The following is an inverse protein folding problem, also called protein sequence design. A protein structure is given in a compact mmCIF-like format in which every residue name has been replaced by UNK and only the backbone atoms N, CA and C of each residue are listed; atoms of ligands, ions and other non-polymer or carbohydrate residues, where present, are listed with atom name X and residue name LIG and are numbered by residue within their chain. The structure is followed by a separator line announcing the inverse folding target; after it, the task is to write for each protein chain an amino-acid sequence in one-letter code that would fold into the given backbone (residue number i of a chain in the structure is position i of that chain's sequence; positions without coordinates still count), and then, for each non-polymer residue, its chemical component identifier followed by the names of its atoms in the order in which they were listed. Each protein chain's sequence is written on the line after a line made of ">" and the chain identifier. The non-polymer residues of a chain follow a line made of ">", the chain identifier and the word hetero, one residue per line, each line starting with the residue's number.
data_IF_864790613883
#
_entry.id   IF_864790613883
#
_cell.length_a   1.000
_cell.length_b   1.000
_cell.length_c   1.000
_cell.angle_alpha   90.00
_cell.angle_beta   90.00
_cell.angle_gamma   90.00
#
_symmetry.space_group_name_H-M   'P 1'
#
loop_
_entity.id
_entity.type
_entity.pdbx_description
1 polymer ?
#
# COMPACT_ATOMS: atom_id res chain seq x y z
N UNK A 1 -86.86 25.65 -5.87
CA UNK A 1 -85.41 26.24 -6.47
C UNK A 1 -84.73 26.09 -4.97
N UNK A 2 -85.55 26.28 -3.72
CA UNK A 2 -84.33 26.75 -2.89
C UNK A 2 -83.18 25.26 -2.10
N UNK A 3 -84.45 24.07 -1.95
CA UNK A 3 -84.44 22.84 -1.72
C UNK A 3 -82.99 22.24 -2.73
N UNK A 4 -83.14 22.33 -4.22
CA UNK A 4 -82.59 21.86 -4.73
C UNK A 4 -81.23 22.91 -4.30
N UNK A 5 -80.88 24.08 -4.52
CA UNK A 5 -79.57 24.87 -4.03
C UNK A 5 -79.32 24.33 -3.29
N UNK A 6 -79.62 24.04 -2.32
CA UNK A 6 -79.09 23.31 -1.00
C UNK A 6 -78.62 21.98 -1.23
N UNK A 7 -79.17 20.85 -1.43
CA UNK A 7 -78.56 19.46 -1.69
C UNK A 7 -77.34 19.60 -3.05
N UNK A 8 -77.73 20.46 -3.64
CA UNK A 8 -76.33 20.51 -4.61
C UNK A 8 -75.34 21.44 -4.05
N UNK A 9 -75.46 22.29 -3.01
CA UNK A 9 -73.87 22.74 -2.18
C UNK A 9 -73.80 21.29 -1.39
N UNK A 10 -74.35 20.74 -0.93
CA UNK A 10 -74.35 19.44 -0.28
C UNK A 10 -73.30 18.38 -0.59
N UNK A 11 -73.34 17.76 -1.76
CA UNK A 11 -73.33 17.39 -2.43
C UNK A 11 -71.45 17.88 -3.27
N UNK A 12 -71.33 18.90 -3.17
CA UNK A 12 -70.24 19.89 -4.09
C UNK A 12 -69.54 20.06 -2.90
N UNK A 13 -69.51 19.87 -1.86
CA UNK A 13 -69.04 19.71 -0.46
C UNK A 13 -68.26 18.16 0.02
N UNK A 14 -69.43 17.34 -0.30
CA UNK A 14 -69.15 15.80 0.22
C UNK A 14 -67.73 15.37 -0.94
N UNK A 15 -68.20 15.81 -2.32
CA UNK A 15 -67.15 15.55 -3.21
C UNK A 15 -65.88 15.89 -3.45
N UNK A 16 -65.73 17.51 -2.76
CA UNK A 16 -64.25 18.03 -2.49
C UNK A 16 -63.90 17.42 -0.72
N UNK A 17 -64.78 16.77 0.07
CA UNK A 17 -63.95 16.36 1.00
C UNK A 17 -63.48 14.66 0.46
N UNK A 18 -64.22 14.34 -0.11
CA UNK A 18 -64.25 12.67 -0.62
C UNK A 18 -62.61 12.78 -1.09
N UNK A 19 -62.44 13.63 -2.63
CA UNK A 19 -61.04 14.39 -3.18
C UNK A 19 -59.86 14.78 -1.89
N UNK A 20 -60.13 15.28 -1.11
CA UNK A 20 -59.40 15.61 -0.16
C UNK A 20 -58.51 14.67 0.64
N UNK A 21 -59.87 13.38 0.96
CA UNK A 21 -59.39 11.88 1.49
C UNK A 21 -58.05 11.69 0.71
N UNK A 22 -58.73 11.42 -0.41
CA UNK A 22 -57.87 10.65 -1.48
C UNK A 22 -56.84 10.86 -1.89
N UNK A 23 -56.81 12.42 -1.78
CA UNK A 23 -54.99 12.41 -2.10
C UNK A 23 -54.36 12.71 -0.71
N UNK A 24 -54.59 12.71 0.60
CA UNK A 24 -54.12 12.08 1.68
C UNK A 24 -54.14 11.12 1.86
N UNK A 25 -54.81 9.99 1.35
CA UNK A 25 -54.27 8.83 1.46
C UNK A 25 -52.80 8.45 0.40
N UNK A 26 -53.89 8.51 -0.78
CA UNK A 26 -52.33 8.70 -1.78
C UNK A 26 -51.10 9.24 -1.21
N UNK A 27 -51.15 10.39 -0.63
CA UNK A 27 -50.07 11.04 -0.10
C UNK A 27 -48.86 10.33 0.67
N UNK A 28 -49.70 9.44 1.81
CA UNK A 28 -49.22 8.91 2.57
C UNK A 28 -48.94 7.52 2.25
N UNK A 29 -49.72 6.88 1.80
CA UNK A 29 -48.91 5.35 0.36
C UNK A 29 -47.64 6.07 0.33
N UNK A 30 -47.49 7.23 -0.81
CA UNK A 30 -45.97 7.38 -1.33
C UNK A 30 -45.47 7.61 -0.25
N UNK A 31 -45.20 7.93 0.62
CA UNK A 31 -44.57 8.14 2.11
C UNK A 31 -44.03 6.87 2.76
N UNK A 32 -44.75 5.84 2.77
CA UNK A 32 -45.04 4.43 3.40
C UNK A 32 -43.63 3.73 2.36
N UNK A 33 -44.19 4.17 1.13
CA UNK A 33 -42.78 3.15 -0.01
C UNK A 33 -41.93 3.96 0.22
N UNK A 34 -41.39 5.04 0.10
CA UNK A 34 -40.46 6.04 -0.07
C UNK A 34 -39.69 5.33 1.34
N UNK A 35 -40.03 5.55 2.63
CA UNK A 35 -39.44 5.25 3.87
C UNK A 35 -39.36 3.58 3.55
N UNK A 36 -40.16 2.64 2.76
CA UNK A 36 -39.61 1.19 2.99
C UNK A 36 -38.74 0.90 2.04
N UNK A 37 -38.64 1.46 0.88
CA UNK A 37 -37.36 1.40 0.00
C UNK A 37 -35.97 1.56 0.74
N UNK A 38 -36.28 3.17 1.13
CA UNK A 38 -35.20 3.96 1.76
C UNK A 38 -34.70 2.51 3.09
N UNK A 39 -35.42 2.06 4.05
CA UNK A 39 -35.13 1.07 4.52
C UNK A 39 -34.29 0.24 3.88
N UNK A 40 -34.93 -0.75 2.47
CA UNK A 40 -34.82 -1.87 1.89
C UNK A 40 -32.87 -1.34 1.50
N UNK A 41 -32.66 -0.37 1.21
CA UNK A 41 -31.51 0.11 0.73
C UNK A 41 -30.36 0.47 2.10
N UNK A 42 -30.68 0.34 2.82
CA UNK A 42 -30.25 0.36 4.47
C UNK A 42 -30.07 -0.98 5.00
N UNK A 43 -30.58 -1.43 4.50
CA UNK A 43 -30.37 -3.05 4.87
C UNK A 43 -29.32 -3.47 3.94
N UNK A 44 -29.49 -3.22 2.90
CA UNK A 44 -28.34 -4.12 1.83
C UNK A 44 -27.19 -3.09 1.83
N UNK A 45 -26.95 -1.97 2.80
CA UNK A 45 -25.73 -0.88 2.87
C UNK A 45 -25.24 -1.56 3.86
N UNK A 46 -26.02 -2.21 5.04
CA UNK A 46 -25.52 -2.64 6.40
C UNK A 46 -25.25 -4.07 5.86
N UNK A 47 -25.78 -5.28 5.17
CA UNK A 47 -25.01 -6.05 4.94
C UNK A 47 -23.42 -6.14 4.27
N UNK A 48 -23.40 -4.81 3.33
CA UNK A 48 -22.47 -5.09 2.46
C UNK A 48 -21.30 -4.50 3.38
N UNK A 49 -21.53 -3.67 4.40
CA UNK A 49 -20.51 -3.39 5.12
C UNK A 49 -20.10 -4.26 6.00
N UNK A 50 -20.91 -5.27 6.55
CA UNK A 50 -20.62 -6.79 7.71
C UNK A 50 -19.93 -6.91 6.67
N UNK A 51 -20.23 -7.47 5.59
CA UNK A 51 -19.17 -8.36 4.87
C UNK A 51 -17.73 -8.20 4.65
N UNK A 52 -17.34 -6.37 4.33
CA UNK A 52 -16.47 -5.90 3.92
C UNK A 52 -15.84 -5.73 5.54
N UNK A 53 -15.78 -6.06 6.74
CA UNK A 53 -15.89 -6.12 8.26
C UNK A 53 -15.25 -7.12 8.64
N UNK A 54 -16.18 -8.60 8.10
CA UNK A 54 -15.30 -9.66 8.49
C UNK A 54 -14.51 -10.20 7.38
N UNK A 55 -14.12 -9.91 6.33
CA UNK A 55 -12.94 -9.65 5.06
C UNK A 55 -11.90 -9.20 5.72
N UNK A 56 -12.28 -7.89 6.06
CA UNK A 56 -10.74 -7.39 7.37
C UNK A 56 -10.41 -8.09 8.35
N UNK A 57 -10.92 -9.25 8.67
CA UNK A 57 -10.77 -9.99 9.79
C UNK A 57 -9.44 -10.73 10.28
N UNK A 58 -8.29 -10.76 9.12
CA UNK A 58 -7.35 -11.34 9.09
C UNK A 58 -5.88 -10.45 9.50
N UNK A 59 -4.92 -10.64 9.79
CA UNK A 59 -4.00 -10.52 10.16
C UNK A 59 -2.82 -10.37 9.29
N UNK A 60 -2.12 -9.19 7.99
CA UNK A 60 -1.13 -9.60 7.65
C UNK A 60 0.52 -9.58 8.13
N UNK A 61 1.65 -10.14 8.21
CA UNK A 61 2.65 -10.09 8.65
C UNK A 61 3.69 -9.69 7.50
N UNK A 62 4.58 -8.74 7.97
CA UNK A 62 5.38 -8.43 7.18
C UNK A 62 7.07 -9.04 6.70
N UNK A 63 7.32 -8.33 5.80
CA UNK A 63 7.95 -9.42 4.83
C UNK A 63 9.19 -9.17 5.47
N UNK A 64 10.26 -10.69 6.15
CA UNK A 64 11.20 -10.50 6.49
C UNK A 64 12.42 -10.36 5.96
N UNK A 65 13.65 -10.08 6.76
CA UNK A 65 14.84 -9.86 6.16
C UNK A 65 15.35 -9.42 5.10
N UNK A 66 14.34 -7.87 4.95
CA UNK A 66 14.78 -6.52 4.29
C UNK A 66 16.04 -6.62 3.96
N UNK A 67 17.07 -6.22 3.11
CA UNK A 67 18.52 -5.56 3.03
C UNK A 67 18.49 -4.84 1.39
N UNK A 68 19.37 -4.34 1.80
CA UNK A 68 19.71 -3.71 0.29
C UNK A 68 21.53 -4.54 -0.18
N UNK A 69 21.64 -4.22 -1.45
CA UNK A 69 22.66 -4.46 -2.15
C UNK A 69 23.44 -3.58 -3.14
N UNK A 70 24.74 -2.89 -3.28
CA UNK A 70 24.67 -1.98 -4.01
C UNK A 70 24.57 -2.17 -5.55
N UNK A 71 24.01 -1.72 -6.71
CA UNK A 71 23.73 -1.62 -7.88
C UNK A 71 24.66 -0.71 -8.24
N UNK A 72 24.38 0.38 -7.98
CA UNK A 72 25.25 1.79 -8.99
C UNK A 72 25.82 3.00 -8.17
N UNK A 73 26.22 3.89 -8.28
CA UNK A 73 26.02 5.10 -7.39
C UNK A 73 25.07 5.55 -6.69
N UNK A 74 23.92 5.12 -7.53
CA UNK A 74 22.67 6.25 -7.11
C UNK A 74 21.71 5.16 -7.54
N UNK A 75 21.66 4.16 -6.82
CA UNK A 75 20.76 2.81 -7.30
C UNK A 75 21.44 1.77 -6.53
N UNK A 76 20.30 0.58 -5.60
CA UNK A 76 20.15 -0.30 -4.97
C UNK A 76 19.23 -1.64 -5.21
N UNK A 77 19.61 -2.61 -5.41
CA UNK A 77 18.72 -3.80 -5.45
C UNK A 77 18.21 -3.62 -3.64
N UNK A 78 16.70 -3.78 -3.39
CA UNK A 78 16.12 -4.31 -2.55
C UNK A 78 15.63 -5.40 -2.51
N UNK A 79 15.96 -6.56 -1.63
CA UNK A 79 15.81 -7.78 -1.15
C UNK A 79 14.74 -7.86 0.35
N UNK A 80 13.49 -8.99 0.14
CA UNK A 80 13.21 -9.19 1.48
C UNK A 80 12.83 -10.93 0.85
N UNK A 81 12.18 -11.34 2.08
CA UNK A 81 11.90 -12.93 1.78
C UNK A 81 9.88 -12.81 2.02
N UNK A 82 9.11 -13.10 1.31
CA UNK A 82 7.93 -13.32 2.03
C UNK A 82 7.67 -13.77 3.33
N UNK A 83 6.46 -13.77 4.26
CA UNK A 83 6.18 -14.17 5.28
C UNK A 83 5.69 -15.36 5.14
N UNK A 84 5.87 -16.54 5.78
CA UNK A 84 5.03 -18.04 5.12
C UNK A 84 3.77 -17.81 5.94
N UNK A 85 3.63 -17.24 7.49
CA UNK A 85 2.32 -17.31 7.89
C UNK A 85 1.54 -16.33 7.18
N UNK A 86 1.72 -15.70 5.24
CA UNK A 86 0.79 -15.57 4.72
C UNK A 86 0.02 -16.04 3.92
N UNK A 87 0.83 -17.19 3.70
CA UNK A 87 0.57 -18.25 3.00
C UNK A 87 -0.87 -18.72 2.74
N UNK A 88 -1.70 -18.30 3.61
CA UNK A 88 -3.33 -19.15 3.20
C UNK A 88 -4.16 -17.69 3.00
N UNK A 89 -3.41 -16.60 2.86
CA UNK A 89 -3.46 -14.98 2.11
C UNK A 89 -3.54 -14.99 0.84
N UNK A 90 -4.30 -14.22 -0.13
CA UNK A 90 -4.05 -14.18 -1.66
C UNK A 90 -3.51 -12.84 -1.36
N UNK A 91 -2.18 -12.78 -1.33
CA UNK A 91 -1.50 -11.18 -1.26
C UNK A 91 -1.22 -11.08 -2.45
N UNK A 92 -1.60 -10.01 -2.91
CA UNK A 92 -1.31 -8.92 -3.97
C UNK A 92 0.33 -8.29 -4.14
N UNK A 93 0.97 -8.18 -2.97
CA UNK A 93 2.03 -7.60 -3.45
C UNK A 93 2.45 -6.95 -2.64
N UNK A 94 4.32 -6.37 -2.09
CA UNK A 94 4.11 -5.54 -1.33
C UNK A 94 4.30 -3.74 -1.34
N UNK A 95 4.15 -2.97 -0.53
CA UNK A 95 4.39 -1.61 -0.53
C UNK A 95 5.64 -0.95 -0.02
N UNK A 96 6.33 -0.21 -0.48
CA UNK A 96 7.40 -0.09 -0.84
C UNK A 96 7.57 1.78 0.01
N UNK A 97 7.99 1.93 1.12
CA UNK A 97 8.21 3.14 1.79
C UNK A 97 9.33 3.53 1.77
N UNK A 98 9.79 4.96 1.44
CA UNK A 98 10.80 5.68 1.61
C UNK A 98 11.20 6.77 2.67
N UNK A 99 11.40 6.84 4.15
CA UNK A 99 11.40 8.25 4.85
C UNK A 99 9.59 8.54 5.00
N UNK A 100 8.71 7.05 5.35
CA UNK A 100 7.76 6.86 5.46
C UNK A 100 6.54 7.21 4.56
N UNK A 101 7.32 7.64 3.31
CA UNK A 101 6.59 7.91 2.00
C UNK A 101 6.40 6.60 0.87
N UNK A 102 5.13 6.35 1.00
CA UNK A 102 5.04 5.47 -0.41
C UNK A 102 5.88 5.78 -1.79
N UNK A 103 6.68 5.17 -2.14
CA UNK A 103 7.03 5.27 -3.76
C UNK A 103 6.52 4.50 -4.67
N UNK A 104 6.19 3.17 -3.95
CA UNK A 104 5.45 2.11 -4.78
C UNK A 104 5.33 0.70 -4.56
N UNK A 105 4.86 0.15 -5.52
CA UNK A 105 4.16 -1.27 -4.62
C UNK A 105 5.26 -2.13 -5.77
N UNK A 106 5.22 -3.45 -5.77
CA UNK A 106 5.88 -4.76 -6.32
C UNK A 106 5.34 -5.84 -6.46
N UNK A 107 4.61 -6.23 -7.49
CA UNK A 107 3.52 -6.88 -7.59
C UNK A 107 4.00 -8.77 -6.29
N UNK A 108 3.48 -9.47 -6.14
CA UNK A 108 3.16 -10.94 -6.07
C UNK A 108 4.17 -11.31 -6.25
N UNK A 109 4.90 -12.82 -5.38
CA UNK A 109 5.85 -13.88 -6.73
C UNK A 109 7.41 -12.82 -6.81
N UNK A 110 7.71 -11.35 -6.56
CA UNK A 110 8.78 -10.92 -6.86
C UNK A 110 9.14 -10.47 -5.47
N UNK A 111 10.44 -10.33 -5.33
CA UNK A 111 10.99 -10.65 -3.71
C UNK A 111 12.10 -9.96 -3.71
N UNK A 112 12.73 -8.99 -5.04
CA UNK A 112 13.44 -7.96 -5.24
C UNK A 112 13.14 -6.68 -6.25
N UNK A 113 13.60 -5.17 -6.14
CA UNK A 113 13.24 -4.78 -7.15
C UNK A 113 14.50 -3.63 -6.90
N UNK A 114 14.51 -2.96 -7.38
CA UNK A 114 15.43 -1.67 -7.97
C UNK A 114 14.91 -0.30 -7.43
N UNK A 115 15.89 0.58 -6.31
CA UNK A 115 15.10 1.50 -5.56
C UNK A 115 15.92 2.67 -7.20
N UNK A 116 15.31 2.78 -7.46
CA UNK A 116 16.42 4.20 -8.48
C UNK A 116 16.10 5.68 -7.84
N UNK A 117 16.84 6.80 -8.81
CA UNK A 117 16.05 7.93 -8.12
C UNK A 117 16.30 8.52 -6.72
N UNK A 118 17.56 7.97 -6.14
CA UNK A 118 18.35 8.93 -4.63
C UNK A 118 19.00 10.25 -5.22
N UNK A 119 18.38 11.20 -5.44
CA UNK A 119 18.60 12.37 -5.82
C UNK A 119 19.77 13.21 -4.77
N UNK A 120 19.54 13.60 -4.06
CA UNK A 120 20.14 13.43 -2.90
C UNK A 120 20.94 13.19 -1.75
N UNK A 121 22.36 13.36 -1.39
CA UNK A 121 22.99 13.41 -0.70
C UNK A 121 21.92 12.92 0.70
N UNK A 122 22.81 11.57 1.43
CA UNK A 122 21.76 11.25 3.21
C UNK A 122 21.98 9.86 2.88
N UNK A 123 20.84 9.85 4.22
CA UNK A 123 20.11 8.69 4.58
C UNK A 123 19.33 8.49 4.20
N UNK A 124 18.63 7.32 3.59
CA UNK A 124 17.52 7.01 4.11
C UNK A 124 16.68 5.62 4.28
N UNK A 125 15.70 5.69 5.07
CA UNK A 125 14.97 4.81 5.99
C UNK A 125 14.28 4.05 5.17
N UNK A 126 14.26 3.03 4.76
CA UNK A 126 13.35 2.22 3.69
C UNK A 126 12.55 0.79 4.34
N UNK A 127 11.14 0.77 4.54
CA UNK A 127 10.90 -0.46 4.97
C UNK A 127 9.26 -1.13 3.82
N UNK A 128 9.25 -2.05 4.11
CA UNK A 128 8.22 -2.67 3.52
C UNK A 128 6.95 -3.35 4.13
N UNK A 129 6.17 -3.34 3.63
CA UNK A 129 4.42 -3.72 4.46
C UNK A 129 3.92 -4.72 3.23
N UNK A 130 3.64 -6.00 3.50
CA UNK A 130 2.73 -6.97 2.52
C UNK A 130 1.16 -6.26 2.16
N UNK A 131 0.69 -6.64 1.24
CA UNK A 131 -1.14 -6.18 0.85
C UNK A 131 -1.59 -6.76 0.44
N UNK A 132 -3.06 -7.21 0.87
CA UNK A 132 -3.79 -7.60 -0.39
C UNK A 132 -4.69 -6.92 -0.65
N UNK A 133 -6.21 -7.01 -0.74
CA UNK A 133 -7.19 -6.48 -1.62
C UNK A 133 -8.10 -5.42 -0.64
N UNK A 134 -7.71 -5.66 1.01
CA UNK A 134 -8.20 -5.40 2.58
C UNK A 134 -7.53 -4.82 3.30
N UNK A 135 -6.32 -5.62 3.37
CA UNK A 135 -5.26 -5.13 4.79
C UNK A 135 -3.76 -4.96 3.61
N UNK A 136 -3.12 -4.29 5.20
CA UNK A 136 -2.17 -4.52 4.92
C UNK A 136 -1.48 -4.46 6.21
N UNK A 137 0.07 -4.87 6.00
CA UNK A 137 1.13 -5.77 7.21
C UNK A 137 1.50 -4.37 8.40
N UNK A 138 1.80 -4.67 9.08
CA UNK A 138 3.22 -3.85 9.76
C UNK A 138 4.47 -3.65 9.08
N UNK A 139 5.35 -2.59 9.16
CA UNK A 139 6.77 -2.47 8.87
C UNK A 139 7.41 -3.73 8.99
N UNK A 140 8.37 -4.17 7.81
CA UNK A 140 9.39 -4.66 8.08
C UNK A 140 9.98 -4.42 8.85
N UNK A 141 11.53 -5.18 8.82
CA UNK A 141 12.62 -4.29 9.34
C UNK A 141 13.01 -3.33 8.35
N UNK A 142 13.65 -2.07 9.80
CA UNK A 142 14.29 -0.68 8.51
C UNK A 142 15.19 -1.30 8.27
N UNK A 143 15.63 -0.92 6.61
CA UNK A 143 17.19 -0.97 5.91
C UNK A 143 17.53 0.76 5.25
N UNK A 144 18.76 0.54 6.04
CA UNK A 144 18.83 2.06 5.88
C UNK A 144 19.76 2.10 4.64
N UNK A 145 19.69 3.11 3.53
CA UNK A 145 20.51 2.78 2.53
C UNK A 145 20.94 4.48 2.99
N UNK A 146 22.86 4.88 2.10
CA UNK A 146 23.22 5.83 2.36
C UNK A 146 23.82 6.47 1.00
N UNK A 147 23.73 7.11 0.68
CA UNK A 147 24.23 8.06 -0.64
C UNK A 147 25.30 9.49 -0.49
N UNK A 148 26.82 9.06 -0.71
CA UNK A 148 27.67 10.16 -0.66
C UNK A 148 28.02 10.76 -2.16
N UNK A 149 28.06 11.86 -1.96
CA UNK A 149 29.14 12.29 -3.28
C UNK A 149 30.12 11.61 -2.88
N UNK A 150 30.81 11.13 -4.30
CA UNK A 150 32.16 10.81 -4.31
C UNK A 150 32.83 12.22 -4.62
N UNK A 151 33.56 12.94 -3.87
CA UNK A 151 34.78 14.07 -4.05
C UNK A 151 35.36 13.40 -5.01
N UNK A 152 35.28 14.33 -6.50
CA UNK A 152 36.57 13.61 -7.84
C UNK A 152 37.50 13.98 -7.04
N UNK A 153 38.25 12.58 -6.63
CA UNK A 153 39.55 12.71 -7.06
C UNK A 153 40.20 13.43 -7.97
N UNK A 154 41.09 14.59 -7.67
CA UNK A 154 41.48 15.47 -8.61
C UNK A 154 43.03 14.52 -7.87
N UNK A 155 43.13 13.41 -9.13
CA UNK A 155 44.36 12.79 -9.89
C UNK A 155 45.14 14.20 -10.46
N UNK A 156 46.05 14.74 -9.55
CA UNK A 156 47.00 15.49 -9.73
C UNK A 156 47.84 14.56 -10.68
N UNK A 157 48.03 14.59 -12.29
CA UNK A 157 49.30 13.79 -13.14
C UNK A 157 50.61 14.71 -12.51
N UNK A 158 51.04 14.02 -11.66
CA UNK A 158 52.48 14.07 -12.00
C UNK A 158 52.88 12.68 -12.75
N UNK A 159 53.09 13.47 -14.02
CA UNK A 159 53.93 12.64 -14.72
C UNK A 159 55.51 12.08 -14.60
N UNK A 160 56.30 11.01 -14.01
CA UNK A 160 57.63 11.09 -14.12
C UNK A 160 57.93 9.67 -14.36
N UNK A 161 57.74 9.22 -15.36
CA UNK A 161 58.57 8.39 -16.56
C UNK A 161 60.01 7.80 -15.54
N UNK A 162 60.02 6.28 -15.67
CA UNK A 162 60.47 5.29 -16.32
C UNK A 162 60.44 4.14 -15.74
N UNK A 163 59.88 3.12 -17.13
CA UNK A 163 60.55 2.01 -17.71
C UNK A 163 61.14 0.55 -16.68
N UNK A 164 60.22 -0.40 -17.04
CA UNK A 164 60.89 -1.98 -16.68
C UNK A 164 61.50 -2.23 -16.09
N UNK A 165 60.94 -3.76 -15.24
CA UNK A 165 61.39 -4.85 -15.71
C UNK A 165 60.29 -5.99 -14.57
N UNK A 166 60.20 -6.80 -15.64
CA UNK A 166 59.45 -8.10 -15.39
C UNK A 166 59.95 -9.37 -14.63
N UNK A 167 59.30 -9.72 -13.23
CA UNK A 167 59.19 -11.23 -12.58
C UNK A 167 60.96 -11.32 -12.87
N UNK A 168 61.09 -12.26 -11.35
CA UNK A 168 61.10 -13.67 -11.28
C UNK A 168 60.62 -14.09 -9.99
N UNK A 169 60.07 -14.64 -9.47
CA UNK A 169 60.13 -15.57 -8.87
C UNK A 169 60.80 -16.81 -8.32
N UNK A 170 61.75 -16.97 -7.10
CA UNK A 170 62.38 -17.98 -6.80
C UNK A 170 62.10 -18.24 -5.47
N UNK A 171 61.34 -19.33 -5.01
CA UNK A 171 61.68 -19.76 -3.62
C UNK A 171 62.88 -20.30 -3.24
N UNK A 172 63.39 -20.17 -1.82
CA UNK A 172 65.06 -20.40 -1.31
C UNK A 172 64.10 -20.92 0.00
N UNK A 173 64.21 -22.28 0.42
CA UNK A 173 64.36 -22.99 1.47
C UNK A 173 65.13 -23.29 2.08
N UNK A 174 64.98 -22.96 3.92
CA UNK A 174 66.34 -23.30 4.49
C UNK A 174 66.70 -22.50 5.46
N UNK A 175 66.36 -22.27 6.54
CA UNK A 175 66.99 -22.81 7.54
C UNK A 175 66.60 -22.43 9.03
N UNK A 176 65.87 -23.60 9.79
CA UNK A 176 66.17 -23.67 11.24
C UNK A 176 66.43 -22.72 12.46
N UNK A 177 65.23 -22.81 13.18
CA UNK A 177 66.03 -22.30 14.87
C UNK A 177 65.10 -23.08 15.64
N UNK A 178 65.53 -24.32 16.52
CA UNK A 178 65.21 -24.69 17.46
C UNK A 178 64.60 -23.60 18.47
N UNK A 179 63.76 -23.81 19.54
CA UNK A 179 63.81 -22.72 20.93
C UNK A 179 62.63 -23.76 21.49
N UNK A 180 63.31 -24.64 22.45
CA UNK A 180 62.62 -25.80 23.41
C UNK A 180 61.19 -25.01 24.09
N UNK A 181 60.15 -25.23 24.36
CA UNK A 181 59.36 -25.52 25.22
C UNK A 181 58.89 -26.99 25.33
#
# INVERSE_FOLDING_TARGET
>A
ERFTKTTELQTSALATLWKMFESQNLTHQHETEKILEENRLLNQRLHELESRLNNKSHTLYPPLRAHISKRDTKSFFLHWIPNPLNEQYKILGYRIYIDDILKGSVESGKFETIIDCIRDEGEYKIKLRTYDEYNESEDSNIVIARFRRQNPITSRSDSNSSETKIIHRTQSEDNTNEAQF
#
